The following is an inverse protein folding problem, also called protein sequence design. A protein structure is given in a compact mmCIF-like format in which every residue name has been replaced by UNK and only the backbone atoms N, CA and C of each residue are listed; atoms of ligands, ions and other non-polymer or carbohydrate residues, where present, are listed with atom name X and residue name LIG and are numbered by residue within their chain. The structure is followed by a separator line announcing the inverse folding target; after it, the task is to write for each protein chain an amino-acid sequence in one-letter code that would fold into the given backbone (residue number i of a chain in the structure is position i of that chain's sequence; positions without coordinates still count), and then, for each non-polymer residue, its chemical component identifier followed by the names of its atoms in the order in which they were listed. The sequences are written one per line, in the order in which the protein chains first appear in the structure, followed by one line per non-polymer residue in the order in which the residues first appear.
data_IF_599936178135
#
_entry.id   IF_599936178135
#
_cell.length_a   1.000
_cell.length_b   1.000
_cell.length_c   1.000
_cell.angle_alpha   90.00
_cell.angle_beta   90.00
_cell.angle_gamma   90.00
#
_symmetry.space_group_name_H-M   'P 1'
#
loop_
_entity.id
_entity.type
_entity.pdbx_description
1 polymer ?
#
# COMPACT_ATOMS: atom_id res chain seq x y z
N UNK A 1 49.01 42.47 -43.05
CA UNK A 1 48.31 41.01 -42.92
C UNK A 1 46.77 40.71 -42.24
N UNK A 2 45.68 40.90 -42.97
CA UNK A 2 44.38 39.61 -43.53
C UNK A 2 44.20 39.48 -42.32
N UNK A 3 42.72 39.96 -42.47
CA UNK A 3 41.77 39.07 -43.36
C UNK A 3 40.98 38.54 -41.95
N UNK A 4 39.60 39.00 -41.58
CA UNK A 4 38.58 38.68 -42.27
C UNK A 4 37.88 37.04 -41.63
N UNK A 5 36.33 37.25 -40.93
CA UNK A 5 35.41 36.25 -40.80
C UNK A 5 35.41 35.01 -40.09
N UNK A 6 34.55 33.97 -39.79
CA UNK A 6 33.42 33.91 -39.97
C UNK A 6 32.70 33.90 -38.15
N UNK A 7 31.44 34.04 -38.55
CA UNK A 7 30.15 33.60 -37.52
C UNK A 7 29.64 32.75 -37.90
N UNK A 8 29.34 31.39 -37.37
CA UNK A 8 27.90 30.46 -37.39
C UNK A 8 28.11 29.49 -36.24
N UNK A 9 27.20 30.26 -35.58
CA UNK A 9 26.12 28.77 -34.55
C UNK A 9 25.63 27.96 -35.77
N UNK A 10 24.54 26.37 -35.32
CA UNK A 10 24.34 26.02 -33.91
C UNK A 10 24.67 24.71 -33.74
N UNK A 11 23.69 24.00 -32.76
CA UNK A 11 23.14 22.57 -32.33
C UNK A 11 24.49 21.96 -32.39
N UNK A 12 24.83 21.07 -30.93
CA UNK A 12 23.82 19.65 -30.88
C UNK A 12 23.73 19.27 -29.35
N UNK A 13 22.30 19.28 -28.94
CA UNK A 13 22.40 17.82 -27.70
C UNK A 13 22.88 17.83 -26.54
N UNK A 14 21.73 18.07 -25.62
CA UNK A 14 21.69 18.19 -24.28
C UNK A 14 21.72 16.15 -24.18
N UNK A 15 22.74 15.55 -24.36
CA UNK A 15 22.60 14.21 -24.10
C UNK A 15 22.85 14.48 -22.73
N UNK A 16 21.74 14.27 -21.71
CA UNK A 16 21.85 13.29 -20.43
C UNK A 16 22.73 11.99 -20.43
N UNK A 17 23.58 12.09 -20.94
CA UNK A 17 24.33 10.63 -20.49
C UNK A 17 23.76 10.14 -18.94
N UNK A 18 22.95 8.88 -19.06
CA UNK A 18 22.95 8.30 -17.51
C UNK A 18 24.41 7.96 -16.91
N UNK A 19 24.41 8.53 -15.77
CA UNK A 19 25.25 7.71 -14.55
C UNK A 19 24.93 6.24 -14.12
N UNK A 20 25.25 5.78 -15.57
CA UNK A 20 25.19 4.28 -14.45
C UNK A 20 26.34 4.08 -14.37
N UNK A 21 26.08 4.34 -12.65
CA UNK A 21 26.80 4.14 -11.60
C UNK A 21 27.20 2.49 -11.47
N UNK A 22 28.42 1.86 -12.00
CA UNK A 22 28.48 0.24 -11.38
C UNK A 22 28.26 0.05 -9.96
N UNK A 23 27.25 -0.03 -9.72
CA UNK A 23 26.94 -0.62 -7.78
C UNK A 23 27.03 -1.69 -7.78
N UNK A 24 28.25 -2.11 -7.19
CA UNK A 24 27.95 -3.86 -6.58
C UNK A 24 27.23 -4.53 -6.29
N UNK A 25 26.48 -5.22 -6.99
CA UNK A 25 25.59 -5.93 -6.62
C UNK A 25 25.20 -6.46 -5.62
N UNK A 26 24.12 -7.15 -4.79
CA UNK A 26 23.81 -7.90 -3.67
C UNK A 26 23.63 -9.14 -3.57
N UNK A 27 24.17 -10.19 -2.96
CA UNK A 27 23.48 -11.45 -2.89
C UNK A 27 23.16 -11.65 -2.26
N UNK A 28 21.70 -11.86 -1.70
CA UNK A 28 20.62 -11.41 -0.38
C UNK A 28 19.90 -13.14 -1.13
N UNK A 29 19.68 -13.64 -0.11
CA UNK A 29 18.22 -14.58 0.64
C UNK A 29 17.49 -14.30 1.44
N UNK A 30 16.11 -13.65 0.83
CA UNK A 30 15.11 -13.21 1.62
C UNK A 30 13.97 -14.11 1.93
N UNK A 31 13.33 -14.07 3.02
CA UNK A 31 11.79 -14.31 2.84
C UNK A 31 11.18 -13.66 3.83
N UNK A 32 10.33 -13.13 2.99
CA UNK A 32 8.72 -12.02 3.46
C UNK A 32 7.61 -12.46 4.11
N UNK A 33 7.58 -12.13 5.12
CA UNK A 33 6.08 -11.86 5.87
C UNK A 33 4.88 -10.68 5.82
N UNK A 34 3.82 -10.69 5.57
CA UNK A 34 3.04 -9.28 5.50
C UNK A 34 2.53 -9.12 6.95
N UNK A 35 2.59 -8.16 7.63
CA UNK A 35 2.19 -7.90 9.43
C UNK A 35 0.87 -7.38 9.20
N UNK A 36 0.11 -7.02 8.30
CA UNK A 36 -1.19 -6.63 8.56
C UNK A 36 -2.18 -7.68 7.56
N UNK A 37 -2.13 -7.27 5.94
CA UNK A 37 -2.93 -7.88 5.49
C UNK A 37 -1.66 -8.60 4.42
N UNK A 38 -2.77 -10.14 3.77
CA UNK A 38 -1.63 -10.57 2.75
C UNK A 38 -1.51 -9.23 1.53
N UNK A 39 -0.51 -9.91 0.97
CA UNK A 39 -0.16 -9.23 -0.55
C UNK A 39 0.03 -10.04 -1.53
N UNK A 40 -1.07 -10.67 -1.81
CA UNK A 40 -1.05 -11.53 -3.21
C UNK A 40 -0.61 -11.20 -4.23
N UNK A 41 -0.85 -10.62 -4.98
CA UNK A 41 0.19 -10.23 -6.22
C UNK A 41 1.73 -9.14 -6.24
N UNK A 42 2.21 -8.93 -4.92
CA UNK A 42 3.61 -8.15 -4.92
C UNK A 42 4.44 -8.99 -5.90
N UNK A 43 5.26 -7.83 -6.63
CA UNK A 43 6.34 -8.62 -7.30
C UNK A 43 7.50 -7.14 -7.12
N UNK A 44 8.93 -8.16 -7.44
CA UNK A 44 9.73 -7.77 -7.30
C UNK A 44 10.87 -7.49 -8.90
N UNK A 45 11.82 -6.37 -9.53
CA UNK A 45 12.65 -6.61 -10.50
C UNK A 45 13.60 -7.73 -9.73
N UNK A 46 14.20 -8.68 -10.81
CA UNK A 46 15.66 -8.99 -10.53
C UNK A 46 16.38 -8.41 -11.93
N UNK A 47 16.97 -7.68 -11.79
CA UNK A 47 17.67 -6.79 -13.26
C UNK A 47 16.41 -6.44 -13.67
N UNK A 48 16.34 -7.11 -15.08
CA UNK A 48 15.18 -6.71 -16.22
C UNK A 48 13.48 -7.53 -16.01
N UNK A 49 14.19 -8.67 -14.99
CA UNK A 49 13.29 -9.66 -14.73
C UNK A 49 11.66 -9.01 -13.72
N UNK A 50 10.94 -9.39 -13.87
CA UNK A 50 9.77 -9.27 -13.33
C UNK A 50 9.46 -10.81 -12.40
N UNK A 51 9.63 -10.72 -11.14
CA UNK A 51 9.53 -12.18 -10.37
C UNK A 51 8.33 -11.63 -9.34
N UNK A 52 7.05 -12.51 -10.00
CA UNK A 52 6.06 -12.52 -8.67
C UNK A 52 5.96 -13.59 -6.87
N UNK A 53 5.32 -12.96 -6.23
CA UNK A 53 5.34 -13.29 -4.67
C UNK A 53 3.83 -13.34 -4.26
N UNK A 54 3.83 -14.23 -3.65
CA UNK A 54 2.51 -14.11 -2.85
C UNK A 54 3.19 -13.74 -1.58
N UNK A 55 3.15 -12.64 -0.57
CA UNK A 55 3.24 -12.51 0.62
C UNK A 55 2.34 -12.77 1.48
N UNK A 56 2.12 -13.66 2.25
CA UNK A 56 0.90 -14.52 3.45
C UNK A 56 1.52 -13.22 5.10
N UNK A 57 0.09 -13.42 5.43
CA UNK A 57 0.16 -12.44 6.96
C UNK A 57 0.17 -13.61 7.93
N UNK A 58 0.65 -14.57 7.76
CA UNK A 58 0.12 -16.25 8.73
C UNK A 58 1.77 -16.67 8.71
N UNK A 59 2.63 -16.83 7.39
CA UNK A 59 4.32 -17.60 7.75
C UNK A 59 4.63 -16.35 6.59
N UNK A 60 5.79 -17.09 6.40
CA UNK A 60 6.84 -16.83 5.78
C UNK A 60 6.97 -17.60 4.43
N UNK A 61 7.34 -16.42 3.71
CA UNK A 61 7.20 -17.01 2.45
C UNK A 61 8.94 -18.58 2.25
N UNK A 62 8.93 -19.10 0.91
CA UNK A 62 9.50 -19.87 0.71
C UNK A 62 10.82 -19.04 0.90
N UNK A 63 12.11 -19.04 0.86
CA UNK A 63 13.46 -18.59 0.77
C UNK A 63 13.81 -18.07 -0.70
N UNK A 64 13.96 -16.88 -1.38
CA UNK A 64 14.36 -16.15 -2.43
C UNK A 64 15.51 -15.45 -2.37
N UNK A 65 16.51 -16.13 -3.39
CA UNK A 65 17.62 -15.84 -4.11
C UNK A 65 17.69 -13.95 -4.82
N UNK A 66 18.25 -13.26 -4.27
CA UNK A 66 18.12 -12.71 -4.95
C UNK A 66 19.56 -11.96 -5.45
N UNK A 67 19.73 -11.46 -6.85
CA UNK A 67 21.36 -10.83 -7.02
C UNK A 67 20.94 -9.76 -7.76
N UNK A 68 21.58 -8.20 -7.53
CA UNK A 68 21.02 -7.50 -8.17
C UNK A 68 21.71 -5.92 -7.75
N UNK A 69 20.54 -5.04 -7.69
CA UNK A 69 21.03 -3.24 -7.22
C UNK A 69 21.03 -3.80 -5.84
N UNK A 70 21.78 -3.09 -4.89
CA UNK A 70 20.93 -3.08 -3.52
C UNK A 70 20.16 -2.59 -2.93
N UNK A 71 19.41 -1.73 -3.91
CA UNK A 71 17.79 -1.33 -3.71
C UNK A 71 16.61 -2.05 -4.41
N UNK A 72 16.22 -3.15 -3.82
CA UNK A 72 15.17 -3.93 -4.00
C UNK A 72 13.65 -3.00 -3.63
N UNK A 73 13.02 -3.32 -5.00
CA UNK A 73 11.95 -2.71 -5.19
C UNK A 73 10.80 -3.63 -5.24
N UNK A 74 9.61 -3.37 -4.70
CA UNK A 74 8.64 -4.13 -4.56
C UNK A 74 7.29 -2.97 -5.10
N UNK A 75 6.68 -4.20 -5.97
CA UNK A 75 5.11 -3.65 -6.77
C UNK A 75 4.12 -4.06 -6.88
N UNK A 76 2.93 -3.81 -6.95
CA UNK A 76 1.85 -4.60 -6.55
C UNK A 76 1.14 -4.20 -8.23
N UNK A 77 0.98 -5.29 -8.81
CA UNK A 77 1.04 -5.40 -10.07
C UNK A 77 -1.38 -5.64 -10.03
N UNK A 78 -2.08 -4.92 -10.24
CA UNK A 78 -3.26 -4.98 -10.49
C UNK A 78 -3.51 -6.40 -11.48
N UNK A 79 -3.96 -7.21 -11.42
CA UNK A 79 -4.33 -8.19 -12.39
C UNK A 79 -5.54 -7.88 -13.42
N UNK A 80 -6.30 -6.84 -12.93
CA UNK A 80 -7.33 -6.46 -13.79
C UNK A 80 -6.60 -5.38 -14.95
N UNK A 81 -5.66 -5.02 -15.09
CA UNK A 81 -5.29 -4.51 -15.82
C UNK A 81 -4.19 -5.18 -16.84
N UNK A 82 -4.10 -6.31 -16.33
CA UNK A 82 -3.01 -7.47 -17.23
C UNK A 82 -4.02 -8.08 -17.90
N UNK A 83 -5.46 -9.02 -17.78
CA UNK A 83 -6.25 -8.90 -18.83
C UNK A 83 -7.40 -8.64 -18.69
N UNK A 84 -7.76 -7.11 -19.39
CA UNK A 84 -8.59 -6.67 -19.88
C UNK A 84 -9.58 -7.33 -20.41
N UNK A 85 -10.62 -8.35 -19.69
CA UNK A 85 -12.04 -8.78 -19.84
C UNK A 85 -12.27 -8.04 -21.25
N UNK A 86 -12.60 -7.92 -22.46
CA UNK A 86 -13.75 -6.79 -23.44
C UNK A 86 -15.40 -6.66 -22.50
N UNK A 87 -14.99 -5.58 -21.94
CA UNK A 87 -16.41 -5.30 -20.96
C UNK A 87 -17.53 -5.57 -22.46
N UNK A 88 -19.10 -6.29 -21.75
CA UNK A 88 -19.54 -6.64 -22.54
C UNK A 88 -20.12 -5.54 -23.10
N UNK A 89 -20.76 -5.38 -24.25
CA UNK A 89 -20.98 -4.34 -24.80
C UNK A 89 -21.88 -3.44 -24.36
N UNK A 90 -23.04 -3.85 -22.97
CA UNK A 90 -23.84 -3.74 -22.11
C UNK A 90 -23.33 -3.10 -21.20
N UNK A 91 -21.65 -3.56 -20.41
CA UNK A 91 -21.21 -2.84 -19.44
C UNK A 91 -19.92 -1.43 -20.32
N UNK A 92 -19.87 -1.57 -21.63
CA UNK A 92 -19.40 -0.64 -22.34
C UNK A 92 -20.78 0.81 -22.22
N UNK A 93 -21.72 0.14 -22.27
CA UNK A 93 -22.58 0.75 -23.01
C UNK A 93 -22.99 1.74 -21.30
N UNK A 94 -22.94 1.19 -20.12
CA UNK A 94 -23.38 1.22 -18.66
C UNK A 94 -22.24 2.18 -18.35
N UNK A 95 -21.09 2.34 -18.96
CA UNK A 95 -19.74 3.29 -18.62
C UNK A 95 -19.72 4.56 -18.83
N UNK A 96 -19.88 4.07 -20.51
CA UNK A 96 -20.49 5.22 -21.39
C UNK A 96 -21.55 6.13 -21.13
N UNK A 97 -22.61 5.63 -20.57
CA UNK A 97 -23.31 6.49 -19.69
C UNK A 97 -23.08 7.21 -18.95
N UNK A 98 -22.94 6.56 -17.47
CA UNK A 98 -22.12 7.02 -16.70
C UNK A 98 -21.46 8.36 -16.51
N UNK A 99 -20.14 8.01 -17.27
CA UNK A 99 -19.03 8.64 -17.83
C UNK A 99 -19.74 10.05 -17.99
N UNK A 100 -21.09 10.14 -19.57
CA UNK A 100 -21.99 11.22 -20.17
C UNK A 100 -22.21 11.79 -19.14
N UNK A 101 -23.29 11.22 -17.93
CA UNK A 101 -23.83 11.86 -16.95
C UNK A 101 -22.78 12.25 -16.15
N UNK A 102 -21.98 12.18 -15.55
CA UNK A 102 -20.84 12.97 -14.51
C UNK A 102 -20.69 14.00 -14.83
N UNK A 103 -19.79 13.87 -16.77
CA UNK A 103 -19.51 15.08 -17.37
C UNK A 103 -20.33 16.42 -17.57
N UNK A 104 -21.96 15.99 -17.92
CA UNK A 104 -23.06 16.66 -17.91
C UNK A 104 -23.07 17.14 -16.11
N UNK A 105 -22.70 16.60 -15.73
CA UNK A 105 -22.94 17.21 -13.88
C UNK A 105 -21.83 17.79 -13.88
N UNK A 106 -20.33 17.63 -14.16
CA UNK A 106 -19.53 18.62 -13.82
C UNK A 106 -19.56 20.07 -14.20
N UNK A 107 -20.20 19.99 -15.91
CA UNK A 107 -20.22 21.10 -16.47
C UNK A 107 -21.13 21.70 -16.17
N UNK A 108 -22.34 21.31 -15.78
CA UNK A 108 -23.92 21.97 -14.39
C UNK A 108 -23.60 22.55 -13.43
N UNK A 109 -22.20 22.11 -12.85
CA UNK A 109 -22.21 22.71 -12.07
C UNK A 109 -21.01 23.45 -11.57
N UNK A 110 -20.29 23.66 -12.84
CA UNK A 110 -18.94 24.61 -12.79
C UNK A 110 -19.92 25.87 -13.35
N UNK A 111 -20.87 26.02 -14.47
CA UNK A 111 -21.28 26.93 -14.74
C UNK A 111 -22.96 27.46 -13.63
N UNK A 112 -23.03 26.67 -12.89
CA UNK A 112 -24.00 26.88 -11.51
C UNK A 112 -22.75 28.02 -10.42
N UNK A 113 -21.73 27.61 -10.91
CA UNK A 113 -20.65 28.02 -9.36
C UNK A 113 -20.60 29.36 -9.95
N UNK A 114 -20.38 29.47 -11.45
CA UNK A 114 -20.09 30.33 -11.96
C UNK A 114 -21.30 31.85 -11.96
N UNK A 115 -22.32 31.37 -12.45
CA UNK A 115 -23.72 32.26 -11.66
C UNK A 115 -23.73 32.74 -10.47
N UNK A 116 -23.71 31.60 -9.51
CA UNK A 116 -24.03 32.47 -8.27
C UNK A 116 -22.62 33.18 -8.29
N UNK A 117 -21.33 33.27 -8.01
CA UNK A 117 -20.69 34.47 -8.52
C UNK A 117 -20.59 35.49 -9.07
N UNK A 118 -21.10 35.56 -10.54
CA UNK A 118 -21.82 36.47 -10.96
C UNK A 118 -23.01 37.11 -10.10
N UNK A 119 -23.88 36.90 -9.56
CA UNK A 119 -24.88 36.93 -9.12
C UNK A 119 -24.29 37.88 -7.63
N UNK A 120 -23.68 37.27 -6.70
CA UNK A 120 -22.96 37.93 -5.63
C UNK A 120 -22.43 38.87 -5.97
N UNK A 121 -21.65 39.13 -7.21
CA UNK A 121 -20.87 40.03 -7.51
C UNK A 121 -21.80 41.64 -7.98
N UNK A 122 -22.79 41.06 -8.89
CA UNK A 122 -23.88 41.94 -9.29
C UNK A 122 -24.24 42.87 -8.12
N UNK A 123 -25.19 42.16 -7.22
CA UNK A 123 -25.64 42.14 -5.93
C UNK A 123 -24.90 43.35 -5.30
N UNK A 124 -23.81 42.79 -4.88
CA UNK A 124 -22.47 43.29 -4.28
C UNK A 124 -22.31 45.07 -4.45
N UNK A 125 -22.32 45.10 -6.48
CA UNK A 125 -22.23 46.31 -6.91
C UNK A 125 -23.29 47.46 -6.67
N UNK A 126 -24.36 46.65 -7.06
CA UNK A 126 -25.79 47.46 -6.87
C UNK A 126 -25.68 47.99 -5.30
N UNK A 127 -25.80 47.35 -3.93
CA UNK A 127 -25.28 47.99 -2.81
C UNK A 127 -24.25 49.01 -2.31
N UNK A 128 -23.50 48.16 -2.75
CA UNK A 128 -21.46 49.36 -2.88
C UNK A 128 -22.10 50.61 -3.60
N UNK A 129 -22.81 50.74 -4.75
CA UNK A 129 -23.40 52.27 -5.59
C UNK A 129 -24.46 52.76 -4.76
N UNK A 130 -25.09 52.38 -3.32
CA UNK A 130 -26.43 52.58 -2.81
C UNK A 130 -27.17 53.12 -4.05
N UNK A 131 -27.60 52.35 -5.44
CA UNK A 131 -28.44 52.49 -6.00
C UNK A 131 -29.26 51.60 -6.15
N UNK A 132 -30.95 51.88 -6.40
CA UNK A 132 -31.77 51.06 -7.02
C UNK A 132 -31.29 50.14 -8.26
N UNK A 133 -31.77 48.96 -8.16
CA UNK A 133 -31.64 48.13 -9.26
C UNK A 133 -32.38 48.55 -10.36
N UNK A 134 -31.46 49.22 -11.68
CA UNK A 134 -32.18 49.48 -12.63
C UNK A 134 -33.04 48.58 -13.36
N UNK A 135 -34.04 48.49 -14.41
CA UNK A 135 -34.55 48.08 -15.02
C UNK A 135 -33.46 46.99 -16.22
N UNK A 136 -32.14 47.26 -16.50
CA UNK A 136 -31.44 46.01 -16.94
C UNK A 136 -30.49 45.21 -15.82
N UNK A 137 -30.26 46.17 -15.00
CA UNK A 137 -29.86 45.04 -13.57
C UNK A 137 -30.91 43.91 -13.62
N UNK A 138 -32.02 44.29 -13.42
CA UNK A 138 -33.40 43.57 -12.90
C UNK A 138 -33.42 42.21 -13.97
N UNK A 139 -33.12 42.91 -15.19
CA UNK A 139 -33.53 41.91 -16.31
C UNK A 139 -32.10 40.79 -16.07
N UNK A 140 -31.48 40.97 -16.04
CA UNK A 140 -29.88 40.62 -16.12
C UNK A 140 -30.00 39.50 -15.19
N UNK A 141 -30.46 39.84 -13.55
CA UNK A 141 -31.08 38.83 -12.34
C UNK A 141 -31.76 38.09 -12.45
N UNK A 142 -32.87 38.31 -13.57
CA UNK A 142 -34.34 37.49 -13.60
C UNK A 142 -33.08 36.33 -14.39
N UNK A 143 -32.82 36.98 -15.47
CA UNK A 143 -31.71 36.01 -16.35
C UNK A 143 -31.25 34.83 -15.83
N UNK A 144 -30.39 35.13 -15.23
CA UNK A 144 -29.36 34.56 -14.12
C UNK A 144 -30.31 33.48 -13.17
N UNK A 145 -31.23 34.11 -12.50
CA UNK A 145 -31.95 33.27 -11.76
C UNK A 145 -32.37 32.28 -12.54
N UNK A 146 -33.14 32.43 -13.62
CA UNK A 146 -33.80 31.89 -14.57
C UNK A 146 -32.78 30.57 -14.87
N UNK A 147 -31.53 30.73 -15.85
CA UNK A 147 -30.56 29.73 -15.71
C UNK A 147 -30.38 28.54 -14.58
N UNK A 148 -29.93 29.20 -13.52
CA UNK A 148 -30.20 28.56 -12.13
C UNK A 148 -31.12 27.95 -12.16
N UNK A 149 -32.29 27.77 -12.12
CA UNK A 149 -33.23 26.60 -12.57
C UNK A 149 -33.32 25.68 -13.36
N UNK A 150 -32.81 26.20 -14.73
CA UNK A 150 -32.56 25.34 -15.61
C UNK A 150 -31.21 24.48 -15.34
N UNK A 151 -29.91 24.90 -14.72
CA UNK A 151 -29.24 24.35 -14.41
C UNK A 151 -29.52 23.70 -13.35
N UNK A 152 -30.02 23.88 -12.04
CA UNK A 152 -30.79 22.76 -11.31
C UNK A 152 -31.26 21.66 -11.89
N UNK A 153 -32.27 21.49 -12.88
CA UNK A 153 -32.97 20.92 -13.22
C UNK A 153 -31.90 19.60 -14.30
N UNK A 154 -30.79 20.56 -14.64
CA UNK A 154 -30.13 19.68 -15.15
C UNK A 154 -29.04 18.54 -14.48
N UNK A 155 -28.67 18.88 -13.18
CA UNK A 155 -27.95 18.19 -12.46
C UNK A 155 -28.72 16.95 -11.61
N UNK A 156 -30.16 17.30 -11.25
CA UNK A 156 -30.95 16.44 -10.55
C UNK A 156 -30.88 15.46 -11.84
N UNK A 157 -31.68 15.57 -13.14
CA UNK A 157 -31.61 14.61 -14.33
C UNK A 157 -29.97 13.15 -14.42
N UNK A 158 -29.26 14.41 -14.19
CA UNK A 158 -27.54 13.93 -14.17
C UNK A 158 -27.29 12.86 -13.02
N UNK A 159 -27.47 13.66 -12.19
CA UNK A 159 -27.57 12.71 -10.65
C UNK A 159 -28.32 11.23 -10.48
N UNK A 160 -29.35 11.13 -10.88
CA UNK A 160 -30.57 10.18 -11.28
C UNK A 160 -30.13 8.97 -12.45
N UNK A 161 -29.63 9.78 -13.77
CA UNK A 161 -28.93 9.03 -14.51
C UNK A 161 -27.34 8.36 -13.94
N UNK A 162 -26.27 9.11 -13.20
CA UNK A 162 -25.66 8.79 -12.82
C UNK A 162 -25.69 7.46 -11.88
N UNK A 163 -27.02 7.44 -11.19
CA UNK A 163 -27.42 6.57 -9.88
C UNK A 163 -28.00 5.45 -10.93
N UNK A 164 -28.98 5.52 -11.60
CA UNK A 164 -29.48 4.10 -12.74
C UNK A 164 -28.04 3.63 -12.85
N UNK A 165 -26.87 4.29 -13.94
CA UNK A 165 -25.94 3.84 -14.65
C UNK A 165 -25.16 2.86 -13.45
N UNK A 166 -24.99 3.84 -12.68
CA UNK A 166 -24.12 2.94 -11.25
C UNK A 166 -25.30 1.31 -11.15
N UNK A 167 -26.47 1.33 -10.61
CA UNK A 167 -27.02 0.45 -10.44
C UNK A 167 -27.29 -0.43 -11.52
N UNK A 168 -26.92 -0.52 -13.10
CA UNK A 168 -27.03 -1.39 -14.01
C UNK A 168 -25.81 -1.93 -14.14
N UNK A 169 -24.20 -0.96 -13.73
CA UNK A 169 -23.00 -1.46 -13.23
C UNK A 169 -23.20 -2.54 -12.19
N UNK A 170 -23.51 -2.63 -11.11
CA UNK A 170 -23.66 -3.63 -9.67
C UNK A 170 -24.38 -4.67 -10.56
N UNK A 171 -25.28 -4.56 -11.30
CA UNK A 171 -26.24 -5.62 -11.48
C UNK A 171 -25.18 -6.84 -13.05
N UNK A 172 -24.72 -5.88 -13.85
CA UNK A 172 -24.34 -6.84 -14.48
C UNK A 172 -22.45 -7.01 -14.05
N UNK A 173 -21.85 -6.97 -13.17
CA UNK A 173 -20.90 -7.19 -12.03
C UNK A 173 -21.62 -8.38 -11.08
N UNK A 174 -22.73 -8.36 -10.90
CA UNK A 174 -23.36 -9.77 -10.00
C UNK A 174 -23.97 -10.37 -10.85
N UNK A 175 -24.22 -10.64 -12.07
CA UNK A 175 -24.52 -11.86 -12.96
C UNK A 175 -23.98 -13.18 -13.16
N UNK A 176 -24.86 -13.73 -12.68
CA UNK A 176 -23.51 -15.88 -13.19
C UNK A 176 -22.80 -15.83 -13.98
N UNK A 177 -21.44 -15.91 -14.44
CA UNK A 177 -20.57 -15.83 -15.15
C UNK A 177 -20.32 -16.76 -15.49
N UNK A 178 -20.82 -17.23 -17.15
CA UNK A 178 -20.61 -18.53 -18.24
C UNK A 178 -18.95 -18.84 -17.98
N UNK A 179 -18.54 -20.06 -18.05
CA UNK A 179 -16.95 -20.13 -18.47
C UNK A 179 -16.46 -19.55 -19.69
N UNK A 180 -14.97 -19.13 -19.73
CA UNK A 180 -15.02 -18.70 -21.27
C UNK A 180 -14.70 -19.98 -22.51
N UNK A 181 -15.39 -19.96 -23.15
CA UNK A 181 -15.05 -20.54 -24.05
C UNK A 181 -14.00 -19.69 -25.46
N UNK A 182 -13.73 -20.82 -25.69
CA UNK A 182 -12.06 -20.50 -26.65
C UNK A 182 -11.67 -19.04 -27.21
N UNK A 183 -10.57 -18.50 -26.64
CA UNK A 183 -9.80 -17.29 -27.07
C UNK A 183 -9.44 -17.48 -28.37
N UNK A 184 -9.42 -16.41 -29.18
CA UNK A 184 -8.73 -16.20 -30.59
C UNK A 184 -7.63 -16.04 -30.18
N UNK A 185 -6.46 -16.40 -31.03
CA UNK A 185 -5.01 -15.50 -30.73
C UNK A 185 -5.27 -14.38 -31.62
N UNK A 186 -4.68 -13.06 -31.10
CA UNK A 186 -4.38 -11.91 -32.01
C UNK A 186 -3.41 -11.01 -31.54
N UNK A 187 -2.30 -10.92 -32.08
CA UNK A 187 -1.20 -9.87 -31.75
C UNK A 187 -1.74 -8.71 -31.75
N UNK A 188 -1.73 -7.52 -30.55
CA UNK A 188 -1.45 -6.11 -29.96
C UNK A 188 -0.75 -6.20 -29.02
N UNK A 189 -0.12 -4.95 -29.07
CA UNK A 189 0.64 -5.00 -27.52
C UNK A 189 0.07 -4.44 -26.28
N UNK A 190 0.18 -5.32 -25.43
CA UNK A 190 -0.57 -5.87 -24.47
C UNK A 190 -0.37 -3.67 -23.46
N UNK A 191 -1.33 -3.09 -22.95
CA UNK A 191 -1.65 -2.28 -22.21
C UNK A 191 -0.41 -2.47 -21.21
N UNK A 192 0.82 -1.22 -20.58
CA UNK A 192 1.64 -1.83 -20.10
C UNK A 192 1.00 -1.67 -18.34
N UNK A 193 1.17 -2.26 -17.79
CA UNK A 193 0.86 -2.44 -16.09
C UNK A 193 0.94 -1.16 -15.60
N UNK A 194 0.07 -0.84 -14.99
CA UNK A 194 0.00 0.36 -14.01
C UNK A 194 0.70 -0.53 -12.99
N UNK A 195 2.12 -0.01 -12.69
CA UNK A 195 2.50 -0.60 -11.42
C UNK A 195 2.42 0.34 -10.34
N UNK A 196 2.29 0.55 -9.29
CA UNK A 196 1.75 1.15 -8.17
C UNK A 196 3.15 0.69 -7.16
N UNK A 197 4.43 1.72 -6.91
CA UNK A 197 5.46 1.14 -5.83
C UNK A 197 4.69 0.98 -4.80
N UNK A 198 4.94 -0.10 -4.17
CA UNK A 198 4.42 -0.56 -3.15
C UNK A 198 5.32 -0.22 -1.24
N UNK A 199 6.41 -0.44 -1.71
CA UNK A 199 8.00 -0.98 -0.89
C UNK A 199 8.92 -1.02 -1.45
N UNK A 200 10.07 0.23 -0.83
CA UNK A 200 11.34 0.23 -1.56
C UNK A 200 12.35 -0.18 0.17
N UNK A 201 13.57 -1.07 -0.28
CA UNK A 201 14.03 -1.43 1.02
C UNK A 201 15.76 -1.29 0.07
N UNK A 202 16.68 -0.44 1.00
CA UNK A 202 17.78 -0.55 0.52
C UNK A 202 18.92 -1.56 1.16
N UNK A 203 19.55 -2.50 1.17
CA UNK A 203 19.66 -3.31 1.69
C UNK A 203 21.71 -3.12 1.45
N UNK A 204 22.29 -3.07 3.05
CA UNK A 204 24.05 -2.23 3.29
C UNK A 204 24.59 -3.70 3.06
N UNK A 205 24.17 -4.82 2.61
CA UNK A 205 25.17 -5.86 2.77
C UNK A 205 24.43 -6.96 2.44
N UNK A 206 25.66 -7.93 1.46
CA UNK A 206 25.11 -9.23 1.58
C UNK A 206 24.49 -10.62 2.27
N UNK A 207 23.91 -11.20 2.54
CA UNK A 207 23.08 -12.12 3.71
C UNK A 207 21.63 -12.58 3.66
N UNK A 208 21.32 -12.74 4.36
CA UNK A 208 20.11 -13.40 4.40
C UNK A 208 19.39 -12.87 5.36
N UNK A 209 17.88 -12.71 5.12
CA UNK A 209 17.22 -11.29 5.42
C UNK A 209 15.82 -11.98 5.43
N UNK A 210 15.20 -11.89 7.10
CA UNK A 210 13.51 -11.62 7.00
C UNK A 210 13.07 -10.35 7.08
N UNK A 211 12.24 -10.18 5.79
CA UNK A 211 11.31 -9.20 5.75
C UNK A 211 10.23 -9.00 6.06
N UNK A 212 9.42 -8.02 6.66
CA UNK A 212 8.42 -7.94 7.25
C UNK A 212 7.62 -6.64 6.51
N UNK A 213 6.43 -6.50 6.11
CA UNK A 213 6.01 -5.83 5.84
C UNK A 213 4.86 -4.90 5.97
N UNK A 214 4.66 -4.08 6.31
CA UNK A 214 3.68 -2.98 7.05
C UNK A 214 2.91 -2.09 6.85
N UNK A 215 1.99 -1.86 6.41
CA UNK A 215 0.93 -0.86 6.21
C UNK A 215 1.69 0.91 6.60
N UNK A 216 2.00 1.66 5.59
CA UNK A 216 2.47 2.66 6.12
C UNK A 216 2.69 4.02 4.84
N UNK A 217 2.08 5.50 5.10
CA UNK A 217 1.69 6.54 4.47
C UNK A 217 1.22 5.83 3.17
N UNK A 218 2.18 5.87 1.96
CA UNK A 218 1.73 5.83 0.48
C UNK A 218 1.35 4.50 0.29
N UNK A 219 1.99 3.06 1.22
CA UNK A 219 1.81 2.07 0.70
C UNK A 219 1.81 0.88 2.06
N UNK A 220 3.20 0.41 1.43
CA UNK A 220 3.94 -0.41 2.85
C UNK A 220 5.25 0.25 2.97
N UNK A 221 5.83 -0.78 4.33
CA UNK A 221 6.81 -0.23 4.66
C UNK A 221 7.42 -1.42 5.18
N UNK A 222 8.92 -1.55 4.59
CA UNK A 222 9.99 -2.84 4.91
C UNK A 222 10.44 -2.34 6.02
N UNK A 223 10.86 -3.62 7.15
CA UNK A 223 11.94 -3.74 8.23
C UNK A 223 12.28 -5.36 7.93
N UNK A 224 13.36 -5.05 7.55
CA UNK A 224 14.41 -5.81 7.12
C UNK A 224 15.08 -6.17 8.13
N UNK A 225 15.30 -7.63 8.69
CA UNK A 225 16.30 -8.11 9.62
C UNK A 225 17.08 -9.41 9.38
N UNK A 226 18.15 -8.53 9.93
CA UNK A 226 19.16 -9.84 9.63
C UNK A 226 18.87 -11.36 10.02
N UNK A 227 19.11 -12.22 9.28
CA UNK A 227 18.29 -13.50 9.24
C UNK A 227 20.04 -14.59 9.36
N UNK A 228 21.63 -14.49 9.71
CA UNK A 228 22.34 -14.70 9.40
C UNK A 228 22.28 -16.22 10.70
N UNK A 229 22.91 -17.02 10.45
CA UNK A 229 22.96 -18.26 11.33
C UNK A 229 23.42 -18.04 12.92
N UNK A 230 23.06 -18.30 13.82
CA UNK A 230 22.98 -18.26 14.97
C UNK A 230 22.24 -16.70 15.53
N UNK A 231 22.20 -15.78 15.26
CA UNK A 231 21.27 -14.35 15.52
C UNK A 231 19.92 -15.06 15.73
N UNK A 232 19.19 -15.77 15.25
CA UNK A 232 17.71 -15.82 15.40
C UNK A 232 17.80 -17.60 15.66
N UNK A 233 18.12 -18.49 16.30
CA UNK A 233 17.87 -20.07 16.03
C UNK A 233 16.61 -20.35 16.44
N UNK A 234 16.51 -21.67 15.86
CA UNK A 234 15.94 -22.41 15.93
C UNK A 234 15.67 -22.82 17.94
N UNK A 235 13.89 -23.29 17.86
CA UNK A 235 13.88 -23.21 19.49
C UNK A 235 14.14 -21.99 20.50
N UNK A 236 14.18 -20.56 19.85
CA UNK A 236 13.85 -19.46 20.32
C UNK A 236 12.89 -18.51 20.41
N UNK A 237 12.69 -17.64 20.94
CA UNK A 237 11.65 -16.49 20.72
C UNK A 237 12.14 -14.95 20.32
N UNK A 238 11.86 -14.76 19.07
CA UNK A 238 12.11 -12.86 19.19
C UNK A 238 11.05 -12.20 19.52
N UNK A 239 10.54 -11.63 20.56
CA UNK A 239 10.02 -10.49 21.29
C UNK A 239 10.40 -9.37 20.61
N UNK A 240 9.43 -8.60 20.00
CA UNK A 240 9.58 -6.81 19.07
C UNK A 240 8.63 -6.42 19.66
N UNK A 241 8.78 -5.46 20.65
CA UNK A 241 8.53 -4.53 21.20
C UNK A 241 7.94 -3.26 20.51
N UNK A 242 6.38 -3.26 19.76
CA UNK A 242 6.02 -2.41 19.30
C UNK A 242 5.12 -1.49 20.36
N UNK A 243 5.00 -1.42 21.39
CA UNK A 243 3.78 -0.99 22.44
C UNK A 243 4.00 0.28 22.84
N UNK A 244 5.15 1.14 22.10
CA UNK A 244 5.60 2.26 22.12
C UNK A 244 6.13 2.72 23.76
N UNK A 245 6.24 1.82 24.55
CA UNK A 245 6.30 1.33 26.01
C UNK A 245 7.52 0.64 26.38
N UNK A 246 8.30 0.89 27.22
CA UNK A 246 9.18 -0.63 27.91
C UNK A 246 8.49 -1.50 28.52
N UNK A 247 8.69 -2.69 28.34
CA UNK A 247 8.22 -3.66 28.62
C UNK A 247 8.99 -5.16 29.10
N UNK A 248 8.67 -5.65 30.58
CA UNK A 248 9.28 -6.63 31.22
C UNK A 248 8.57 -7.71 30.25
N UNK A 249 9.47 -8.82 30.15
CA UNK A 249 8.92 -10.61 30.39
C UNK A 249 9.58 -10.99 31.49
N UNK A 250 8.37 -11.46 32.52
CA UNK A 250 9.24 -12.12 33.77
C UNK A 250 8.46 -13.74 33.27
N UNK A 251 9.36 -14.56 33.21
CA UNK A 251 9.52 -15.69 33.60
C UNK A 251 9.36 -16.00 35.45
N UNK A 252 9.31 -17.54 35.68
CA UNK A 252 9.93 -17.50 37.33
C UNK A 252 10.78 -17.49 37.38
N UNK A 253 11.91 -17.82 37.29
CA UNK A 253 12.95 -17.68 37.49
C UNK A 253 14.24 -16.40 36.72
N UNK A 254 13.16 -15.74 35.86
CA UNK A 254 14.03 -14.85 35.14
C UNK A 254 13.48 -13.49 34.72
N UNK A 255 13.86 -12.22 34.83
CA UNK A 255 13.18 -11.13 34.31
C UNK A 255 14.06 -10.42 32.90
N UNK A 256 13.19 -10.02 31.80
CA UNK A 256 13.72 -9.37 30.57
C UNK A 256 13.46 -8.46 30.57
N UNK A 257 14.02 -7.30 30.37
CA UNK A 257 13.65 -6.08 29.84
C UNK A 257 13.54 -5.54 28.31
N UNK A 258 13.03 -5.19 28.17
CA UNK A 258 12.52 -4.76 26.31
C UNK A 258 12.38 -3.05 26.08
N UNK A 259 12.90 -2.60 25.47
CA UNK A 259 12.70 -1.19 25.56
C UNK A 259 11.65 -0.89 24.37
N UNK A 260 10.86 0.10 24.29
CA UNK A 260 10.46 0.43 23.20
C UNK A 260 11.20 0.12 21.73
N UNK A 261 10.08 -0.12 20.89
CA UNK A 261 10.45 -0.25 19.66
C UNK A 261 11.77 -1.47 19.50
N UNK A 262 12.42 -2.06 20.44
CA UNK A 262 13.65 -2.79 20.67
C UNK A 262 13.21 -4.51 20.20
N UNK A 263 13.90 -4.95 19.91
CA UNK A 263 13.91 -6.59 19.90
C UNK A 263 15.00 -7.19 20.65
N UNK A 264 14.27 -8.46 20.72
CA UNK A 264 15.64 -9.42 21.97
C UNK A 264 15.08 -10.92 21.26
N UNK A 265 15.79 -11.38 21.22
CA UNK A 265 16.10 -13.16 21.14
C UNK A 265 16.10 -13.41 22.44
N UNK A 266 15.05 -14.22 22.94
CA UNK A 266 14.85 -15.15 24.25
C UNK A 266 15.16 -16.93 23.91
N UNK A 267 15.71 -17.89 24.65
CA UNK A 267 15.98 -18.68 24.81
C UNK A 267 14.55 -19.42 25.81
N UNK A 268 13.10 -19.82 25.73
CA UNK A 268 12.76 -20.31 26.96
C UNK A 268 13.33 -20.89 28.18
N UNK A 269 12.77 -20.78 28.78
CA UNK A 269 13.52 -21.24 30.18
C UNK A 269 13.07 -23.18 30.40
N UNK A 270 11.45 -23.22 29.85
CA UNK A 270 11.23 -24.78 30.07
C UNK A 270 12.25 -25.69 29.05
N UNK A 271 11.94 -27.08 29.08
CA UNK A 271 12.65 -27.96 28.59
C UNK A 271 11.97 -28.26 27.39
N UNK A 272 12.62 -28.51 26.12
CA UNK A 272 11.79 -29.33 24.95
C UNK A 272 10.56 -30.50 25.16
N UNK A 273 9.55 -29.60 24.27
CA UNK A 273 8.11 -29.38 24.44
C UNK A 273 7.54 -29.73 25.73
N UNK A 274 7.90 -28.83 26.35
CA UNK A 274 6.98 -27.97 27.74
C UNK A 274 6.65 -26.71 27.76
N UNK A 275 5.79 -26.29 28.53
CA UNK A 275 5.21 -25.38 27.99
C UNK A 275 5.53 -24.65 29.29
N UNK A 276 6.18 -23.40 28.61
CA UNK A 276 6.01 -21.61 29.77
C UNK A 276 5.38 -20.68 29.51
N UNK A 277 5.00 -20.15 30.65
CA UNK A 277 4.32 -19.23 30.69
C UNK A 277 5.31 -17.71 31.14
N UNK A 278 5.25 -16.44 30.31
CA UNK A 278 5.65 -15.17 30.84
C UNK A 278 5.22 -14.36 30.85
N UNK A 279 4.94 -13.93 31.78
CA UNK A 279 4.01 -12.60 32.80
C UNK A 279 4.66 -10.85 31.77
N UNK A 280 4.12 -10.74 31.09
CA UNK A 280 4.64 -9.57 30.03
C UNK A 280 3.73 -8.20 30.62
N UNK A 281 4.76 -7.58 31.33
CA UNK A 281 4.24 -6.17 32.20
C UNK A 281 4.68 -5.23 31.23
N UNK A 282 3.98 -4.22 31.03
CA UNK A 282 4.33 -2.37 30.30
C UNK A 282 4.35 -1.69 30.95
N UNK A 283 5.31 -0.85 30.99
CA UNK A 283 5.66 0.26 31.92
C UNK A 283 4.89 1.31 32.13
N UNK A 284 4.22 1.70 33.43
CA UNK A 284 3.87 2.45 33.79
C UNK A 284 3.93 3.76 34.80
N UNK A 285 3.53 4.97 35.15
CA UNK A 285 3.42 5.85 35.98
C UNK A 285 4.47 5.56 37.38
N UNK A 286 3.80 4.70 37.88
CA UNK A 286 4.38 4.30 39.02
C UNK A 286 5.04 2.98 39.25
N UNK A 287 5.90 2.11 38.00
CA UNK A 287 6.30 1.01 37.31
C UNK A 287 5.71 0.17 36.29
N UNK A 288 6.02 -0.56 36.70
CA UNK A 288 4.92 -1.79 35.81
C UNK A 288 3.88 -2.96 35.97
N UNK A 289 2.95 -2.75 35.35
CA UNK A 289 1.42 -3.34 35.19
C UNK A 289 1.34 -4.51 34.34
N UNK A 290 1.01 -5.53 34.96
CA UNK A 290 0.76 -6.75 34.09
C UNK A 290 -0.36 -6.36 32.83
N UNK A 291 0.51 -6.30 31.98
CA UNK A 291 -0.40 -6.26 30.59
C UNK A 291 -0.54 -7.59 29.70
N UNK A 292 -0.06 -8.43 29.72
CA UNK A 292 -0.55 -9.60 28.89
C UNK A 292 0.15 -10.92 29.55
N UNK A 293 -0.64 -12.07 29.43
CA UNK A 293 0.45 -13.73 30.05
C UNK A 293 0.36 -14.21 28.68
N UNK A 294 1.52 -14.21 28.34
CA UNK A 294 1.96 -15.03 27.03
C UNK A 294 2.27 -16.52 27.63
N UNK A 295 1.36 -17.83 26.63
CA UNK A 295 2.12 -18.96 27.00
C UNK A 295 2.43 -19.53 25.97
N UNK A 296 3.77 -20.51 26.11
CA UNK A 296 4.44 -20.65 24.62
C UNK A 296 4.63 -22.66 24.89
N UNK A 297 4.79 -22.97 23.70
CA UNK A 297 5.15 -24.47 24.17
C UNK A 297 7.00 -24.49 23.60
N UNK A 298 8.09 -24.62 24.11
CA UNK A 298 9.26 -24.66 23.74
C UNK A 298 8.64 -25.93 23.16
N UNK A 299 9.50 -25.87 21.62
CA UNK A 299 9.58 -26.61 20.49
C UNK A 299 11.39 -26.59 19.51
N UNK A 300 12.24 -27.17 19.85
CA UNK A 300 13.40 -27.36 19.42
C UNK A 300 13.65 -26.41 17.43
N UNK A 301 12.74 -27.47 16.62
CA UNK A 301 12.95 -26.96 15.65
C UNK A 301 11.89 -25.61 14.83
N UNK A 302 11.07 -24.90 16.07
CA UNK A 302 10.45 -23.97 15.83
C UNK A 302 11.31 -22.93 16.47
N UNK A 303 11.49 -21.57 15.60
CA UNK A 303 11.26 -20.26 16.32
C UNK A 303 10.36 -19.65 16.16
N UNK A 304 9.91 -18.64 16.90
CA UNK A 304 8.63 -18.19 16.67
C UNK A 304 8.84 -16.30 17.11
N UNK A 305 8.61 -15.59 15.92
CA UNK A 305 8.20 -14.48 16.36
C UNK A 305 7.29 -13.44 17.27
N UNK A 306 7.23 -12.95 17.93
CA UNK A 306 6.35 -12.16 18.78
C UNK A 306 6.28 -10.71 19.01
N UNK A 307 5.12 -10.47 18.10
CA UNK A 307 4.73 -8.60 18.27
C UNK A 307 3.68 -8.52 19.29
N UNK A 308 4.75 -7.51 20.28
CA UNK A 308 3.92 -6.55 21.20
C UNK A 308 3.06 -5.31 20.98
N UNK A 309 1.85 -5.75 21.37
CA UNK A 309 0.71 -4.58 20.16
C UNK A 309 0.62 -4.20 21.25
N UNK A 310 0.21 -2.21 21.36
CA UNK A 310 -0.91 -1.88 22.43
C UNK A 310 -2.58 -2.13 22.46
N UNK A 311 -3.18 -2.24 23.02
CA UNK A 311 -4.74 -2.42 22.43
C UNK A 311 -5.10 -0.93 22.60
N UNK A 312 -5.62 -0.65 21.70
CA UNK A 312 -6.28 1.16 21.79
C UNK A 312 -6.80 0.96 22.90
N UNK A 313 -7.27 2.12 23.35
CA UNK A 313 -8.21 2.43 24.94
C UNK A 313 -7.63 1.53 25.94
N UNK A 314 -7.17 0.89 26.22
CA UNK A 314 -6.40 0.11 27.43
C UNK A 314 -4.86 0.69 27.35
N UNK A 315 -4.41 1.43 27.97
CA UNK A 315 -2.94 1.71 28.53
C UNK A 315 -1.66 0.94 28.79
N UNK A 316 -2.51 -0.20 29.85
CA UNK A 316 -1.55 -1.08 30.10
C UNK A 316 -1.42 -2.72 29.28
N UNK A 317 -2.53 -2.91 28.60
CA UNK A 317 -2.78 -3.73 28.24
C UNK A 317 -2.69 -4.24 26.68
N UNK A 318 -1.81 -5.14 26.38
CA UNK A 318 -1.29 -5.25 24.79
C UNK A 318 -1.50 -7.14 24.47
N UNK A 319 -1.54 -7.08 23.58
CA UNK A 319 -1.87 -8.54 22.45
C UNK A 319 -0.72 -8.98 22.16
N UNK A 320 -0.86 -10.24 21.68
CA UNK A 320 0.72 -10.81 20.76
C UNK A 320 0.28 -11.02 19.63
N UNK A 321 0.57 -11.33 18.70
CA UNK A 321 0.83 -11.32 17.44
C UNK A 321 1.86 -12.70 17.22
N UNK A 322 1.75 -14.14 17.08
CA UNK A 322 2.88 -15.13 16.90
C UNK A 322 2.97 -15.15 15.44
N UNK A 323 3.91 -15.36 14.95
CA UNK A 323 4.65 -16.01 13.63
C UNK A 323 5.67 -17.49 14.26
N UNK A 324 5.47 -18.27 13.74
CA UNK A 324 6.22 -19.71 13.92
C UNK A 324 6.64 -20.04 12.34
N UNK A 325 7.99 -20.09 12.30
CA UNK A 325 8.83 -20.39 11.78
C UNK A 325 9.31 -22.14 11.78
N UNK A 326 9.04 -22.74 10.84
CA UNK A 326 9.46 -23.97 11.27
C UNK A 326 10.46 -24.90 10.69
N UNK A 327 11.48 -25.46 11.00
CA UNK A 327 13.02 -25.81 10.01
C UNK A 327 12.27 -26.45 9.07
N UNK A 328 13.10 -26.36 8.20
CA UNK A 328 12.24 -27.40 7.21
C UNK A 328 12.89 -28.47 6.99
N UNK A 329 12.30 -29.86 6.52
CA UNK A 329 12.52 -30.88 6.76
C UNK A 329 13.87 -31.26 6.02
N UNK A 330 15.03 -31.79 6.70
CA UNK A 330 16.27 -31.78 5.63
C UNK A 330 15.72 -33.19 4.51
N UNK A 331 15.95 -32.69 3.01
CA UNK A 331 15.99 -33.19 2.43
C UNK A 331 16.34 -35.04 2.16
N UNK A 332 15.40 -35.82 2.21
CA UNK A 332 15.78 -36.87 2.55
C UNK A 332 17.31 -37.60 1.55
N UNK A 333 18.46 -37.63 1.95
CA UNK A 333 19.25 -37.68 1.55
C UNK A 333 19.09 -38.90 0.22
N UNK A 334 20.00 -38.56 -0.81
CA UNK A 334 19.77 -40.07 -1.99
C UNK A 334 21.04 -40.30 -1.32
N UNK A 335 20.71 -41.53 -0.51
CA UNK A 335 21.82 -42.27 -0.32
C UNK A 335 22.61 -43.63 -1.67
#
# INVERSE_FOLDING_TARGET
MIARTALLLPLLATSLFAQTTDKPGVSIRFRALAFDDAIPAASYLEGDTLRRLSIPNNAFTRAINYKGPPTLRFITIDEETLKPRPLTPDMTAAIQRLRRAQAVALQASDEFAQITRLLDTLNFQITESIRKPSTGDQAQIDALNERLKELSAILAAASKETEEANLLILRLESAPQEPPKDAPKKDGKAPKPISTPTAEYTFQKDGNYLLLFSSGGNGHQILAMDDAEGIFPYGSFQFINLTGKGVELRYPDRKVTLRANARIVVKNPAADHQYTVAEIHTKADDGYDLGHVYRSLQQPNVRSLVFLLPIPDEPHAIRSKTIEDRRPAEPAGTK
#
